data_IF_486866613182
#
_entry.id   IF_486866613182
#
_cell.length_a   1.000
_cell.length_b   1.000
_cell.length_c   1.000
_cell.angle_alpha   90.00
_cell.angle_beta   90.00
_cell.angle_gamma   90.00
#
_symmetry.space_group_name_H-M   'P 1'
#
loop_
_entity.id
_entity.type
_entity.pdbx_description
1 polymer ?
#
# COMPACT_ATOMS: atom_id res chain seq x y z
N UNK A 1 11.07 31.14 -6.10
CA UNK A 1 9.86 30.54 -6.45
C UNK A 1 9.89 29.56 -5.31
N UNK A 2 9.01 29.68 -4.84
CA UNK A 2 8.54 28.31 -3.50
C UNK A 2 7.58 27.44 -4.44
N UNK A 3 8.11 26.16 -4.35
CA UNK A 3 7.78 25.65 -4.70
C UNK A 3 6.36 24.70 -3.83
N UNK A 4 5.13 24.95 -4.17
CA UNK A 4 3.59 25.10 -3.82
C UNK A 4 3.42 23.36 -3.48
N UNK A 5 3.57 22.85 -2.56
CA UNK A 5 2.55 21.10 -2.71
C UNK A 5 1.56 21.38 -2.79
N UNK A 6 1.13 20.45 -3.50
CA UNK A 6 -0.47 20.22 -4.20
C UNK A 6 -0.89 19.52 -3.72
N UNK A 7 -2.03 19.09 -2.58
CA UNK A 7 -2.65 18.42 -1.71
C UNK A 7 -3.62 17.75 -3.25
N UNK A 8 -3.93 16.76 -2.98
CA UNK A 8 -5.24 15.99 -4.14
C UNK A 8 -5.70 15.19 -3.42
N UNK A 9 -6.76 14.73 -3.18
CA UNK A 9 -7.85 13.38 -2.61
C UNK A 9 -7.32 12.20 -3.34
N UNK A 10 -7.40 11.09 -2.35
CA UNK A 10 -6.64 9.82 -2.82
C UNK A 10 -7.32 8.95 -1.72
N UNK A 11 -7.70 7.63 -2.69
CA UNK A 11 -8.57 6.80 -2.09
C UNK A 11 -7.17 5.47 -1.78
N UNK A 12 -6.39 5.77 -2.47
CA UNK A 12 -4.98 4.46 -2.45
C UNK A 12 -4.19 4.56 -1.00
N UNK A 13 -3.73 5.50 -0.30
CA UNK A 13 -3.79 5.66 1.01
C UNK A 13 -4.26 4.52 2.17
N UNK A 14 -6.00 4.84 1.95
CA UNK A 14 -6.71 4.19 2.36
C UNK A 14 -6.73 2.02 1.48
N UNK A 15 -6.67 2.10 0.64
CA UNK A 15 -6.37 0.45 0.46
C UNK A 15 -4.85 -0.21 0.27
N UNK A 16 -3.75 0.77 0.65
CA UNK A 16 -2.75 0.33 0.92
C UNK A 16 -2.76 -0.22 2.29
N UNK A 17 -3.41 0.65 3.55
CA UNK A 17 -3.68 -0.12 5.00
C UNK A 17 -4.90 -1.60 4.61
N UNK A 18 -5.69 -1.12 3.67
CA UNK A 18 -6.77 -2.07 3.61
C UNK A 18 -6.42 -3.30 3.40
N UNK A 19 -5.29 -3.42 2.73
CA UNK A 19 -4.18 -4.58 1.88
C UNK A 19 -3.84 -5.42 3.24
N UNK A 20 -3.07 -3.96 4.44
CA UNK A 20 -1.93 -5.04 5.46
C UNK A 20 -3.28 -5.30 6.17
N UNK A 21 -4.62 -5.23 6.38
CA UNK A 21 -5.64 -5.42 7.43
C UNK A 21 -5.95 -6.58 7.06
N UNK A 22 -5.91 -6.96 5.51
CA UNK A 22 -6.77 -8.07 4.88
C UNK A 22 -5.57 -8.99 5.19
N UNK A 23 -4.91 -8.71 4.87
CA UNK A 23 -3.48 -9.77 5.17
C UNK A 23 -3.24 -10.85 6.19
N UNK A 24 -3.54 -10.30 7.56
CA UNK A 24 -3.16 -10.02 8.85
C UNK A 24 -3.82 -11.43 8.92
N UNK A 25 -5.58 -11.92 8.81
CA UNK A 25 -6.65 -13.04 9.33
C UNK A 25 -5.63 -14.14 8.23
N UNK A 26 -5.20 -13.62 6.61
CA UNK A 26 -5.20 -14.62 5.77
C UNK A 26 -3.67 -14.98 6.49
N UNK A 27 -2.87 -14.66 6.95
CA UNK A 27 -1.56 -15.06 7.58
C UNK A 27 -1.59 -15.70 9.07
N UNK A 28 -2.74 -15.35 9.86
CA UNK A 28 -2.64 -16.26 11.01
C UNK A 28 -3.53 -17.42 10.51
N UNK A 29 -4.49 -18.04 9.52
CA UNK A 29 -5.22 -18.82 9.31
C UNK A 29 -4.22 -19.72 8.69
N UNK A 30 -3.11 -19.32 8.01
CA UNK A 30 -2.13 -20.03 7.05
C UNK A 30 -1.16 -20.72 8.46
N UNK A 31 -1.03 -20.28 9.82
CA UNK A 31 -0.22 -20.36 10.59
C UNK A 31 0.64 -21.92 10.32
N UNK A 32 -0.13 -23.14 10.31
CA UNK A 32 -0.31 -24.38 10.07
C UNK A 32 0.71 -24.43 9.12
N UNK A 33 0.63 -23.79 8.11
CA UNK A 33 1.21 -23.86 6.22
C UNK A 33 2.05 -22.72 6.23
N UNK A 34 3.47 -23.38 6.02
CA UNK A 34 4.57 -22.18 6.31
C UNK A 34 4.91 -21.20 5.38
N UNK A 35 4.80 -22.27 4.21
CA UNK A 35 4.71 -21.97 2.62
C UNK A 35 4.01 -20.90 2.32
N UNK A 36 2.35 -21.11 2.55
CA UNK A 36 1.39 -20.26 2.27
C UNK A 36 1.49 -18.82 3.26
N UNK A 37 1.27 -19.09 4.19
CA UNK A 37 1.98 -17.66 5.23
C UNK A 37 3.01 -16.69 4.31
N UNK A 38 4.09 -17.34 4.11
CA UNK A 38 4.86 -16.50 3.46
C UNK A 38 4.40 -15.84 1.79
N UNK A 39 3.95 -17.26 1.37
CA UNK A 39 2.61 -16.12 -0.02
C UNK A 39 2.16 -15.55 0.18
N UNK A 40 1.10 -15.39 1.29
CA UNK A 40 0.67 -14.26 1.85
C UNK A 40 0.96 -13.11 2.37
N UNK A 41 2.40 -12.59 3.12
CA UNK A 41 3.11 -11.95 3.15
C UNK A 41 3.96 -11.49 2.36
N UNK A 42 4.44 -12.05 1.22
CA UNK A 42 4.87 -11.73 0.41
C UNK A 42 3.89 -10.99 -0.87
N UNK A 43 2.93 -11.40 -1.01
CA UNK A 43 1.77 -11.25 -1.60
C UNK A 43 1.06 -9.78 -1.14
N UNK A 44 0.72 -9.80 -0.28
CA UNK A 44 0.67 -8.72 0.41
C UNK A 44 1.69 -7.15 0.01
N UNK A 45 2.99 -7.80 0.53
CA UNK A 45 3.82 -6.63 0.25
C UNK A 45 4.02 -6.61 -1.13
N UNK A 46 3.92 -7.02 -2.20
CA UNK A 46 3.91 -6.87 -3.31
C UNK A 46 2.76 -5.75 -3.96
N UNK A 47 1.63 -6.06 -3.22
CA UNK A 47 0.44 -5.35 -3.85
C UNK A 47 0.30 -3.76 -3.13
N UNK A 48 1.13 -4.16 -1.66
CA UNK A 48 1.20 -2.95 -1.29
C UNK A 48 2.30 -1.87 -1.46
N UNK A 49 3.31 -2.28 -2.27
CA UNK A 49 4.58 -1.36 -2.97
C UNK A 49 3.84 -1.32 -4.19
N UNK A 50 3.01 -2.15 -4.95
CA UNK A 50 2.72 -1.18 -6.55
C UNK A 50 1.85 -0.46 -6.17
N UNK A 51 0.52 -0.37 -5.35
CA UNK A 51 0.28 0.77 -5.15
C UNK A 51 0.78 2.44 -4.70
N UNK A 52 1.90 2.38 -3.46
CA UNK A 52 2.36 2.98 -2.83
C UNK A 52 3.58 3.37 -4.23
N UNK A 53 3.77 2.58 -5.14
CA UNK A 53 4.51 3.38 -6.40
C UNK A 53 4.10 4.04 -7.09
N UNK A 54 2.53 3.72 -7.24
CA UNK A 54 1.40 4.31 -8.24
C UNK A 54 1.51 5.84 -8.16
N UNK A 55 1.43 6.19 -6.48
CA UNK A 55 1.58 7.71 -5.59
C UNK A 55 3.08 8.24 -6.50
N UNK A 56 4.17 7.42 -6.68
CA UNK A 56 5.18 8.92 -6.73
C UNK A 56 5.32 9.33 -8.10
N UNK A 57 4.80 9.11 -9.68
CA UNK A 57 4.46 10.21 -10.34
C UNK A 57 3.66 11.32 -9.77
N UNK A 58 2.95 11.66 -8.90
CA UNK A 58 2.53 12.51 -8.23
C UNK A 58 3.40 13.60 -7.58
N UNK A 59 4.18 12.57 -6.70
CA UNK A 59 4.86 12.77 -5.79
C UNK A 59 6.05 14.05 -6.51
N UNK A 60 6.71 13.65 -7.46
CA UNK A 60 7.82 13.71 -8.67
C UNK A 60 7.27 14.87 -8.76
N UNK A 61 5.43 15.34 -9.23
CA UNK A 61 5.05 16.44 -9.74
C UNK A 61 4.92 17.73 -8.49
N UNK A 62 5.57 16.93 -7.40
CA UNK A 62 5.22 17.84 -6.02
C UNK A 62 3.41 18.23 -5.71
N UNK A 63 3.06 16.91 -5.96
CA UNK A 63 0.89 16.61 -5.47
C UNK A 63 1.65 15.70 -4.43
N UNK A 64 0.66 16.16 -3.16
CA UNK A 64 0.75 15.16 -2.17
C UNK A 64 -0.69 14.42 -1.82
N UNK A 65 -0.98 13.13 -2.20
CA UNK A 65 -2.25 12.46 -1.66
C UNK A 65 -2.77 12.99 -0.11
N UNK A 66 -4.03 12.66 0.13
CA UNK A 66 -4.73 12.71 0.99
C UNK A 66 -6.08 12.12 1.05
N UNK A 67 -6.47 11.68 1.97
CA UNK A 67 -7.65 10.71 2.38
C UNK A 67 -7.89 10.97 3.49
#
# INVERSE_FOLDING_TARGET
MTETWQVYPSIIPLYVVGISLLAVPLIVLSNNRPNLREFWTLGASIVKFLLVFSLLPNLLSHRIALF
#
